data_IF_637500172150
#
_entry.id   IF_637500172150
#
_cell.length_a   1.000
_cell.length_b   1.000
_cell.length_c   1.000
_cell.angle_alpha   90.00
_cell.angle_beta   90.00
_cell.angle_gamma   90.00
#
_symmetry.space_group_name_H-M   'P 1'
#
loop_
_entity.id
_entity.type
_entity.pdbx_description
1 polymer ?
#
# COMPACT_ATOMS: atom_id res chain seq x y z
N UNK A 1 -44.12 13.82 25.05
CA UNK A 1 -44.54 12.71 24.26
C UNK A 1 -44.45 11.76 25.15
N UNK A 2 -45.79 10.99 25.94
CA UNK A 2 -45.94 9.47 26.74
C UNK A 2 -46.57 8.85 26.08
N UNK A 3 -45.13 7.28 26.26
CA UNK A 3 -45.03 6.20 25.90
C UNK A 3 -46.11 5.76 26.23
N UNK A 4 -47.00 5.00 25.19
CA UNK A 4 -47.86 4.33 25.84
C UNK A 4 -47.47 2.69 27.02
N UNK A 5 -48.31 2.35 27.36
CA UNK A 5 -47.72 1.12 28.21
C UNK A 5 -47.72 -0.41 27.07
N UNK A 6 -48.60 -0.17 25.86
CA UNK A 6 -47.87 -1.37 25.23
C UNK A 6 -47.00 -1.12 23.85
N UNK A 7 -46.32 -0.07 24.40
CA UNK A 7 -45.21 0.58 23.31
C UNK A 7 -43.93 -0.04 24.59
N UNK A 8 -44.13 0.36 25.78
CA UNK A 8 -42.96 0.18 26.75
C UNK A 8 -43.03 -1.38 26.66
N UNK A 9 -44.27 -2.06 27.02
CA UNK A 9 -43.83 -3.66 26.70
C UNK A 9 -43.04 -4.43 25.86
N UNK A 10 -43.69 -3.86 24.31
CA UNK A 10 -43.00 -4.36 23.42
C UNK A 10 -41.33 -4.06 23.02
N UNK A 11 -41.04 -2.65 23.75
CA UNK A 11 -39.67 -2.32 23.84
C UNK A 11 -38.67 -3.51 24.81
N UNK A 12 -39.31 -3.81 26.17
CA UNK A 12 -38.43 -4.59 27.15
C UNK A 12 -38.66 -5.90 26.00
N UNK A 13 -38.92 -6.17 25.56
CA UNK A 13 -38.92 -7.68 24.49
C UNK A 13 -38.08 -7.25 23.79
N UNK A 14 -38.01 -6.81 22.64
CA UNK A 14 -37.54 -6.26 21.58
C UNK A 14 -35.91 -5.57 21.80
N UNK A 15 -35.71 -5.17 22.73
CA UNK A 15 -34.00 -4.18 22.95
C UNK A 15 -33.17 -5.41 23.39
N UNK A 16 -33.38 -6.03 24.81
CA UNK A 16 -32.31 -7.75 24.73
C UNK A 16 -32.29 -8.13 23.68
N UNK A 17 -32.74 -8.12 22.45
CA UNK A 17 -32.16 -9.13 21.34
C UNK A 17 -31.90 -8.30 20.39
N UNK A 18 -32.15 -6.58 20.39
CA UNK A 18 -31.41 -6.00 19.25
C UNK A 18 -30.22 -5.59 19.68
N UNK A 19 -29.98 -5.13 21.13
CA UNK A 19 -28.90 -5.22 21.88
C UNK A 19 -27.40 -6.15 21.29
N UNK A 20 -27.43 -7.51 21.79
CA UNK A 20 -26.30 -8.18 21.16
C UNK A 20 -26.35 -7.52 19.79
N UNK A 21 -27.10 -8.13 18.93
CA UNK A 21 -27.28 -7.91 17.40
C UNK A 21 -26.97 -7.00 16.65
N UNK A 22 -27.07 -5.73 17.21
CA UNK A 22 -26.38 -4.49 16.78
C UNK A 22 -24.43 -4.99 17.11
N UNK A 23 -24.58 -5.18 18.73
CA UNK A 23 -22.96 -5.05 19.05
C UNK A 23 -22.29 -5.83 18.44
N UNK A 24 -23.04 -7.43 18.15
CA UNK A 24 -22.22 -8.38 17.46
C UNK A 24 -22.00 -7.84 15.84
N UNK A 25 -22.68 -7.27 15.21
CA UNK A 25 -22.65 -6.77 13.45
C UNK A 25 -21.81 -5.50 14.05
N UNK A 26 -21.60 -4.53 14.94
CA UNK A 26 -20.26 -3.74 15.00
C UNK A 26 -19.22 -4.14 15.05
N UNK A 27 -19.23 -5.31 16.03
CA UNK A 27 -17.51 -5.90 16.52
C UNK A 27 -17.21 -6.56 15.24
N UNK A 28 -18.31 -7.34 14.51
CA UNK A 28 -17.48 -8.12 13.08
C UNK A 28 -17.42 -7.36 12.37
N UNK A 29 -17.77 -5.98 11.88
CA UNK A 29 -17.52 -5.41 11.13
C UNK A 29 -16.40 -4.67 11.21
N UNK A 30 -15.84 -4.12 12.70
CA UNK A 30 -14.37 -3.46 13.03
C UNK A 30 -13.13 -4.69 12.69
N UNK A 31 -13.84 -6.14 13.15
CA UNK A 31 -12.57 -7.20 12.60
C UNK A 31 -12.57 -7.04 11.45
N UNK A 32 -13.82 -7.43 10.36
CA UNK A 32 -13.26 -7.35 8.86
C UNK A 32 -12.70 -6.04 8.40
N UNK A 33 -12.68 -5.06 8.67
CA UNK A 33 -12.15 -3.75 9.12
C UNK A 33 -10.93 -3.89 8.95
N UNK A 34 -10.39 -4.20 9.71
CA UNK A 34 -9.19 -4.27 10.40
C UNK A 34 -7.97 -5.54 9.68
N UNK A 35 -8.53 -6.65 9.77
CA UNK A 35 -8.02 -7.86 8.93
C UNK A 35 -8.11 -7.18 7.24
N UNK A 36 -8.78 -6.35 6.19
CA UNK A 36 -8.79 -5.91 5.39
C UNK A 36 -7.52 -4.92 5.77
N UNK A 37 -7.80 -4.32 6.08
CA UNK A 37 -6.46 -2.90 5.93
C UNK A 37 -4.86 -3.96 6.74
N UNK A 38 -5.09 -5.06 7.36
CA UNK A 38 -3.59 -5.48 7.40
C UNK A 38 -3.21 -6.15 6.29
N UNK A 39 -4.17 -7.05 5.19
CA UNK A 39 -3.97 -7.16 4.14
C UNK A 39 -3.45 -6.52 3.23
N UNK A 40 -3.88 -5.38 3.50
CA UNK A 40 -3.53 -4.25 2.32
C UNK A 40 -2.11 -3.79 2.58
N UNK A 41 -1.60 -3.91 4.01
CA UNK A 41 -0.60 -3.42 4.33
C UNK A 41 0.81 -4.47 3.78
N UNK A 42 0.00 -5.59 4.21
CA UNK A 42 1.22 -6.93 3.65
C UNK A 42 1.65 -7.50 2.44
N UNK A 43 0.56 -7.05 1.59
CA UNK A 43 0.01 -6.65 0.23
C UNK A 43 1.37 -6.05 -0.77
N UNK A 44 0.98 -4.34 -0.14
CA UNK A 44 1.73 -3.06 -0.68
C UNK A 44 3.04 -3.05 -0.07
N UNK A 45 3.56 -4.30 1.13
CA UNK A 45 4.81 -4.51 1.27
C UNK A 45 5.72 -5.43 0.43
N UNK A 46 5.00 -6.26 0.08
CA UNK A 46 5.48 -7.48 -0.90
C UNK A 46 5.70 -6.65 -2.64
N UNK A 47 4.76 -5.70 -2.12
CA UNK A 47 4.67 -4.95 -4.05
C UNK A 47 5.51 -4.34 -4.10
N UNK A 48 6.34 -3.49 -3.11
CA UNK A 48 7.07 -2.40 -3.24
C UNK A 48 8.64 -3.52 -2.94
N UNK A 49 8.65 -4.38 -2.18
CA UNK A 49 9.90 -5.11 -2.36
C UNK A 49 10.27 -5.54 -3.81
N UNK A 50 9.00 -6.10 -4.37
CA UNK A 50 9.09 -6.72 -5.38
C UNK A 50 9.31 -5.68 -6.61
N UNK A 51 8.98 -4.34 -6.86
CA UNK A 51 9.07 -3.15 -7.74
C UNK A 51 10.69 -2.87 -6.98
N UNK A 52 11.02 -2.86 -6.24
CA UNK A 52 12.48 -2.80 -5.74
C UNK A 52 13.39 -3.61 -6.40
N UNK A 53 13.08 -4.84 -6.27
CA UNK A 53 13.96 -5.57 -6.87
C UNK A 53 14.04 -5.60 -8.55
N UNK A 54 12.74 -5.45 -8.86
CA UNK A 54 12.53 -5.35 -10.60
C UNK A 54 13.12 -3.74 -11.35
N UNK A 55 13.20 -2.74 -10.42
CA UNK A 55 13.79 -1.58 -10.74
C UNK A 55 15.55 -1.77 -10.66
N UNK A 56 16.18 -2.39 -9.58
CA UNK A 56 17.26 -2.67 -9.58
C UNK A 56 18.24 -2.42 -10.86
N UNK A 57 17.89 -3.71 -11.86
CA UNK A 57 18.72 -3.16 -13.40
C UNK A 57 18.30 -2.40 -14.08
N UNK A 58 17.24 -1.98 -14.39
CA UNK A 58 16.64 -0.78 -15.15
C UNK A 58 17.58 0.52 -14.56
N UNK A 59 17.38 0.95 -13.23
CA UNK A 59 18.57 1.82 -12.35
C UNK A 59 19.72 1.75 -13.06
N UNK A 60 20.21 0.62 -13.14
CA UNK A 60 21.60 0.28 -13.20
C UNK A 60 22.10 0.74 -14.88
N UNK A 61 20.90 0.64 -15.31
CA UNK A 61 21.41 1.14 -17.03
C UNK A 61 20.69 2.38 -17.39
N UNK A 62 20.13 3.02 -15.84
CA UNK A 62 19.56 4.47 -16.86
C UNK A 62 18.66 4.26 -17.63
N UNK A 63 17.79 3.10 -18.05
CA UNK A 63 16.50 3.17 -18.62
C UNK A 63 15.12 3.20 -17.96
N UNK A 64 14.65 4.41 -18.56
CA UNK A 64 13.42 5.50 -17.67
C UNK A 64 12.53 4.96 -18.44
N UNK A 65 12.36 4.09 -19.91
CA UNK A 65 11.50 3.75 -20.61
C UNK A 65 11.16 2.49 -20.01
N UNK A 66 12.13 1.82 -19.14
CA UNK A 66 11.67 0.45 -18.74
C UNK A 66 11.05 0.51 -17.85
N UNK A 67 11.87 1.69 -16.70
CA UNK A 67 11.20 1.95 -15.52
C UNK A 67 9.64 2.64 -15.44
N UNK A 68 9.38 2.82 -16.56
CA UNK A 68 7.84 3.77 -17.01
C UNK A 68 6.87 2.63 -16.92
N UNK A 69 7.21 1.36 -18.10
CA UNK A 69 6.81 0.27 -18.33
C UNK A 69 6.03 -0.44 -16.69
N UNK A 70 7.68 -0.09 -15.80
CA UNK A 70 7.09 -1.30 -14.97
C UNK A 70 5.78 -0.34 -13.85
N UNK A 71 6.13 0.82 -13.99
CA UNK A 71 5.25 1.68 -13.17
C UNK A 71 3.86 1.08 -13.67
N UNK A 72 3.81 2.02 -15.48
CA UNK A 72 2.73 1.36 -15.54
C UNK A 72 1.93 -0.15 -15.48
N UNK A 73 2.93 -1.21 -15.06
CA UNK A 73 2.67 -2.56 -15.28
C UNK A 73 1.53 -2.76 -13.90
N UNK A 74 1.92 -2.03 -13.04
CA UNK A 74 1.66 -2.23 -11.51
C UNK A 74 0.27 -1.40 -11.53
N UNK A 75 -0.37 -0.33 -12.41
CA UNK A 75 -1.60 -0.13 -12.07
C UNK A 75 -2.75 -1.13 -12.61
N UNK A 76 -2.86 -2.07 -13.55
CA UNK A 76 -3.33 -2.46 -13.48
C UNK A 76 -3.94 -3.99 -12.53
N UNK A 77 -3.85 -4.19 -12.03
CA UNK A 77 -3.63 -5.08 -10.94
C UNK A 77 -4.93 -4.88 -10.28
N UNK A 78 -5.86 -5.97 -9.94
CA UNK A 78 -6.95 -6.18 -9.10
C UNK A 78 -6.09 -5.22 -7.58
N UNK A 79 -6.66 -4.75 -6.91
CA UNK A 79 -6.59 -3.74 -6.03
C UNK A 79 -5.15 -2.72 -6.17
N UNK A 80 -4.80 -2.57 -7.29
CA UNK A 80 -3.65 -2.04 -7.75
C UNK A 80 -3.19 -0.70 -7.11
N UNK A 81 -2.19 -0.77 -6.69
CA UNK A 81 -1.49 0.65 -6.32
C UNK A 81 -2.21 2.01 -7.53
N UNK A 82 -2.53 3.03 -6.31
CA UNK A 82 -3.17 4.39 -7.39
C UNK A 82 -2.39 5.13 -8.14
N UNK A 83 -1.53 5.02 -7.74
CA UNK A 83 0.02 5.92 -8.70
C UNK A 83 1.40 4.95 -7.90
N UNK A 84 2.50 4.62 -8.42
CA UNK A 84 3.83 4.12 -8.78
C UNK A 84 4.57 5.34 -9.19
N UNK A 85 5.49 5.59 -8.29
CA UNK A 85 6.89 6.85 -8.51
C UNK A 85 8.14 6.13 -8.01
N UNK A 86 9.13 6.10 -9.51
CA UNK A 86 10.77 5.79 -9.64
C UNK A 86 10.76 7.17 -8.82
N UNK A 87 11.85 7.76 -7.90
CA UNK A 87 12.28 9.11 -7.60
C UNK A 87 13.51 9.05 -7.85
N UNK A 88 14.70 9.86 -8.42
CA UNK A 88 16.60 9.91 -7.44
C UNK A 88 16.23 10.37 -6.12
N UNK A 89 17.75 10.57 -5.97
CA UNK A 89 18.13 10.66 -4.47
C UNK A 89 17.56 12.32 -4.21
N UNK A 90 17.65 13.43 -5.14
CA UNK A 90 17.20 14.31 -5.08
C UNK A 90 15.76 14.51 -5.30
N UNK A 91 15.39 13.89 -5.63
CA UNK A 91 13.78 13.96 -5.63
C UNK A 91 12.98 13.85 -6.80
N UNK A 92 13.82 13.77 -7.77
CA UNK A 92 13.42 13.93 -9.64
C UNK A 92 12.70 12.57 -10.27
N UNK A 93 11.39 12.95 -10.49
CA UNK A 93 10.69 11.79 -11.08
C UNK A 93 11.57 11.03 -11.97
N UNK A 94 11.84 10.48 -12.15
CA UNK A 94 12.82 9.32 -13.30
C UNK A 94 11.73 8.23 -13.82
N UNK A 95 10.23 8.13 -13.33
CA UNK A 95 9.38 7.64 -13.84
C UNK A 95 7.69 7.51 -12.77
N UNK A 96 6.49 7.87 -13.65
CA UNK A 96 5.22 7.95 -12.69
C UNK A 96 4.20 6.95 -13.49
N UNK A 97 3.58 5.90 -12.68
CA UNK A 97 2.65 6.01 -13.32
C UNK A 97 1.16 6.12 -12.62
N UNK A 98 -0.09 6.64 -13.18
CA UNK A 98 -0.90 7.58 -12.26
C UNK A 98 -1.84 8.23 -12.76
N UNK A 99 -2.57 8.80 -12.09
CA UNK A 99 -3.38 10.20 -12.40
C UNK A 99 -2.48 11.25 -11.74
N UNK A 100 -2.16 12.11 -12.40
CA UNK A 100 -1.18 13.49 -12.23
C UNK A 100 -2.03 13.94 -10.75
N UNK A 101 -2.78 14.04 -10.24
CA UNK A 101 -3.36 14.41 -8.95
C UNK A 101 -2.65 13.13 -8.07
N UNK A 102 -2.38 12.18 -8.46
CA UNK A 102 -2.05 10.90 -7.42
C UNK A 102 -0.48 10.79 -7.35
N UNK A 103 -0.03 10.93 -8.49
CA UNK A 103 1.62 11.18 -8.58
C UNK A 103 1.70 12.27 -7.51
N UNK A 104 1.41 13.23 -8.41
CA UNK A 104 1.86 14.29 -7.52
C UNK A 104 1.66 14.92 -5.40
N UNK A 105 0.62 14.46 -5.37
CA UNK A 105 -0.03 13.84 -3.91
C UNK A 105 1.30 12.59 -3.68
N UNK A 106 1.43 11.81 -4.00
CA UNK A 106 2.34 10.49 -3.29
C UNK A 106 4.03 11.52 -3.48
N UNK A 107 4.13 12.08 -3.80
CA UNK A 107 5.57 12.96 -4.29
C UNK A 107 5.47 13.85 -3.15
N UNK A 108 4.40 14.61 -2.63
CA UNK A 108 4.26 15.29 -1.76
C UNK A 108 4.33 14.31 -0.20
N UNK A 109 3.98 13.24 -0.32
CA UNK A 109 4.31 12.18 0.53
C UNK A 109 5.19 11.82 0.84
N UNK A 110 5.98 11.40 0.07
CA UNK A 110 7.44 11.09 0.27
C UNK A 110 8.25 12.37 0.57
N UNK A 111 8.19 13.53 0.32
CA UNK A 111 8.56 14.62 0.83
C UNK A 111 8.49 14.62 2.64
N UNK A 112 7.18 14.54 2.62
CA UNK A 112 6.48 14.84 4.11
C UNK A 112 5.85 14.26 4.65
N UNK A 113 6.51 13.31 5.24
CA UNK A 113 5.73 11.73 5.30
C UNK A 113 5.46 11.86 7.01
N UNK A 114 5.56 12.88 7.27
CA UNK A 114 4.62 13.29 8.70
C UNK A 114 3.25 13.96 8.41
N UNK A 115 3.11 14.33 7.13
CA UNK A 115 1.57 14.80 6.90
C UNK A 115 0.90 13.93 6.00
N UNK A 116 1.53 13.13 5.86
CA UNK A 116 0.71 11.46 4.94
C UNK A 116 0.62 10.09 5.69
N UNK A 117 1.14 9.86 7.03
CA UNK A 117 1.18 9.04 7.66
C UNK A 117 0.07 9.02 8.51
N UNK A 118 -0.87 8.54 7.67
CA UNK A 118 -2.48 8.08 8.59
C UNK A 118 -3.44 8.92 8.63
N UNK A 119 -3.79 9.61 7.30
CA UNK A 119 -4.86 9.89 6.60
C UNK A 119 -5.43 8.70 5.93
N UNK A 120 -6.70 8.34 7.00
CA UNK A 120 -7.26 7.08 7.58
C UNK A 120 -7.63 6.30 5.87
N UNK A 121 -7.09 6.79 4.78
CA UNK A 121 -7.93 6.15 3.45
C UNK A 121 -6.40 5.70 2.26
N UNK A 122 -5.44 6.10 2.61
CA UNK A 122 -4.24 5.87 1.51
C UNK A 122 -2.94 5.19 2.44
N UNK A 123 -2.47 4.29 1.53
CA UNK A 123 -0.89 3.74 2.36
C UNK A 123 0.11 4.41 1.51
N UNK A 124 1.09 4.51 1.59
CA UNK A 124 2.54 5.23 1.07
C UNK A 124 3.41 3.91 1.40
N UNK A 125 3.94 3.24 0.78
CA UNK A 125 4.68 2.52 0.27
C UNK A 125 6.22 2.65 -0.19
N UNK A 126 7.08 3.08 0.54
CA UNK A 126 8.31 3.35 0.28
C UNK A 126 9.51 2.49 0.31
N UNK A 127 10.84 1.93 -0.59
CA UNK A 127 11.76 1.49 -0.69
C UNK A 127 12.84 1.74 -1.61
N UNK A 128 14.14 2.23 -0.48
CA UNK A 128 15.07 2.86 -1.10
C UNK A 128 16.02 1.20 -2.08
N UNK A 129 16.22 2.04 -3.56
CA UNK A 129 17.04 1.02 -4.00
C UNK A 129 18.58 1.53 -4.22
N UNK A 130 19.37 0.69 -3.81
CA UNK A 130 20.59 1.17 -3.94
C UNK A 130 21.30 -0.23 -5.07
N UNK A 131 21.41 0.22 -6.09
CA UNK A 131 22.53 -0.26 -7.32
C UNK A 131 23.86 -0.22 -6.78
N UNK A 132 24.20 -1.56 -6.28
CA UNK A 132 25.24 -2.27 -6.05
C UNK A 132 25.66 -3.16 -7.35
N UNK A 133 26.79 -2.35 -7.48
CA UNK A 133 27.29 -3.17 -9.07
C UNK A 133 28.18 -4.31 -8.10
N UNK A 134 27.65 -5.65 -8.21
CA UNK A 134 28.35 -6.53 -7.78
C UNK A 134 29.02 -7.00 -8.69
N UNK A 135 30.61 -6.69 -8.32
CA UNK A 135 32.23 -6.95 -8.81
C UNK A 135 31.90 -8.26 -9.42
N UNK A 136 32.50 -8.39 -10.69
CA UNK A 136 32.52 -9.49 -11.45
C UNK A 136 33.20 -10.91 -10.00
N UNK A 137 32.70 -11.83 -10.15
CA UNK A 137 32.95 -13.04 -9.62
C UNK A 137 34.37 -13.38 -10.10
N UNK A 138 35.61 -12.80 -9.49
CA UNK A 138 36.77 -13.75 -10.18
C UNK A 138 36.41 -15.21 -9.83
N UNK A 139 36.18 -15.83 -11.34
CA UNK A 139 36.12 -17.41 -11.17
C UNK A 139 37.60 -17.42 -11.50
N UNK A 140 38.59 -17.10 -10.26
CA UNK A 140 40.58 -17.41 -10.62
C UNK A 140 40.40 -18.61 -9.69
N UNK A 141 40.86 -19.88 -9.93
CA UNK A 141 41.49 -20.80 -9.67
C UNK A 141 41.10 -21.48 -8.22
N UNK A 142 40.28 -22.89 -8.69
CA UNK A 142 40.42 -24.15 -8.13
C UNK A 142 40.44 -25.22 -9.44
N UNK A 143 41.17 -24.77 -9.96
CA UNK A 143 41.50 -26.41 -10.83
C UNK A 143 43.58 -26.53 -10.31
N UNK A 144 43.77 -27.63 -9.69
CA UNK A 144 44.68 -28.56 -9.92
C UNK A 144 44.41 -29.71 -9.57
N UNK A 145 45.02 -30.96 -10.34
CA UNK A 145 44.89 -32.27 -10.36
C UNK A 145 45.44 -32.38 -9.14
#
# INVERSE_FOLDING_TARGET
MKLSIRSIALLMILVPMLLPALGLSAWLTSLRVSDARAELESRGERESRYLAHASELALLVADSETLQRLAASNLRGAGAAVATLFLDADGAVLAAAGEAPEVDMARHCWRDAAGCAGSGQRYLFQREVRARMRAPRDEAVAFSA
#
